data_IF_211016007714
#
_entry.id   IF_211016007714
#
_cell.length_a   1.000
_cell.length_b   1.000
_cell.length_c   1.000
_cell.angle_alpha   90.00
_cell.angle_beta   90.00
_cell.angle_gamma   90.00
#
_symmetry.space_group_name_H-M   'P 1'
#
loop_
_entity.id
_entity.type
_entity.pdbx_description
1 polymer ?
#
# COMPACT_ATOMS: atom_id res chain seq x y z
N UNK A 1 1.31 -16.30 4.78
CA UNK A 1 -0.26 -16.21 3.80
C UNK A 1 0.13 -15.60 2.96
N UNK A 2 -0.62 -16.03 1.85
CA UNK A 2 -0.77 -15.02 0.26
C UNK A 2 -1.76 -14.23 0.45
N UNK A 3 -1.76 -13.31 -0.14
CA UNK A 3 -3.50 -12.66 -0.63
C UNK A 3 -4.67 -13.20 -1.04
N UNK A 4 -4.34 -14.60 -1.76
CA UNK A 4 -5.50 -15.25 -2.06
C UNK A 4 -5.63 -16.07 -1.26
N UNK A 5 -4.69 -16.48 -0.24
CA UNK A 5 -5.01 -17.66 0.59
C UNK A 5 -6.03 -17.06 1.47
N UNK A 6 -5.39 -15.29 2.31
CA UNK A 6 -6.53 -14.82 3.15
C UNK A 6 -8.03 -14.50 2.58
N UNK A 7 -7.88 -14.35 1.24
CA UNK A 7 -9.07 -13.73 0.50
C UNK A 7 -10.29 -15.14 0.31
N UNK A 8 -9.52 -16.46 0.22
CA UNK A 8 -10.20 -17.41 0.54
C UNK A 8 -10.86 -18.07 2.06
N UNK A 9 -10.13 -17.49 3.14
CA UNK A 9 -10.55 -17.59 4.49
C UNK A 9 -11.66 -16.86 4.96
N UNK A 10 -11.33 -15.37 4.58
CA UNK A 10 -12.04 -14.42 4.51
C UNK A 10 -13.30 -14.17 4.05
N UNK A 11 -13.48 -14.52 2.76
CA UNK A 11 -14.43 -14.45 1.68
C UNK A 11 -14.58 -13.05 0.68
N UNK A 12 -15.28 -12.66 -0.30
CA UNK A 12 -15.79 -11.24 -0.53
C UNK A 12 -15.27 -10.28 0.12
N UNK A 13 -14.25 -9.07 -0.14
CA UNK A 13 -14.15 -7.79 0.53
C UNK A 13 -15.23 -7.25 1.07
N UNK A 14 -16.64 -7.26 0.37
CA UNK A 14 -17.92 -6.72 0.74
C UNK A 14 -18.23 -7.05 2.18
N UNK A 15 -17.68 -8.35 2.77
CA UNK A 15 -18.46 -8.60 4.12
C UNK A 15 -16.61 -8.09 5.16
N UNK A 16 -15.53 -7.97 4.57
CA UNK A 16 -14.78 -7.17 5.43
C UNK A 16 -14.97 -6.55 6.53
N UNK A 17 -14.44 -6.79 7.76
CA UNK A 17 -14.22 -5.95 8.21
C UNK A 17 -13.01 -4.71 8.58
N UNK A 18 -13.19 -3.43 9.45
CA UNK A 18 -12.19 -2.75 9.11
C UNK A 18 -10.63 -3.66 9.49
N UNK A 19 -10.67 -4.12 10.41
CA UNK A 19 -9.05 -5.12 10.77
C UNK A 19 -9.24 -6.62 9.44
N UNK A 20 -10.15 -6.84 9.07
CA UNK A 20 -9.57 -7.42 7.58
C UNK A 20 -8.79 -6.93 6.45
N UNK A 21 -9.70 -5.68 6.64
CA UNK A 21 -8.84 -4.22 5.39
C UNK A 21 -7.06 -4.27 6.18
N UNK A 22 -7.17 -3.90 7.28
CA UNK A 22 -5.74 -3.36 7.93
C UNK A 22 -4.26 -5.14 7.66
N UNK A 23 -5.44 -5.91 8.50
CA UNK A 23 -4.58 -7.33 7.94
C UNK A 23 -4.20 -7.82 6.72
N UNK A 24 -5.01 -7.39 5.54
CA UNK A 24 -4.65 -7.35 4.57
C UNK A 24 -4.00 -6.62 3.46
N UNK A 25 -4.06 -5.22 4.03
CA UNK A 25 -2.98 -4.04 3.64
C UNK A 25 -1.68 -4.49 3.96
N UNK A 26 -1.50 -5.06 5.17
CA UNK A 26 -0.01 -5.51 5.50
C UNK A 26 0.41 -6.61 4.84
N UNK A 27 -0.56 -7.10 4.58
CA UNK A 27 -0.11 -8.51 3.83
C UNK A 27 0.50 -8.36 2.44
N UNK A 28 -0.03 -7.72 1.88
CA UNK A 28 0.19 -7.19 0.48
C UNK A 28 1.14 -6.05 0.09
N UNK A 29 1.80 -5.60 1.24
CA UNK A 29 2.85 -4.76 1.71
C UNK A 29 3.80 -5.28 1.99
N UNK A 30 3.55 -6.70 2.75
CA UNK A 30 4.80 -7.07 3.23
C UNK A 30 5.57 -8.34 2.17
N UNK A 31 4.53 -8.33 0.88
CA UNK A 31 4.54 -9.45 -0.19
C UNK A 31 5.02 -8.84 -1.53
N UNK A 32 5.39 -7.43 -1.44
CA UNK A 32 5.63 -6.46 -2.87
C UNK A 32 6.86 -6.04 -2.41
N UNK A 33 7.27 -6.33 -3.24
CA UNK A 33 8.78 -5.66 -3.11
C UNK A 33 9.33 -4.62 -3.11
N UNK A 34 8.24 -3.97 -4.10
CA UNK A 34 8.47 -2.32 -4.54
C UNK A 34 8.17 -1.29 -3.54
N UNK A 35 6.64 -1.93 -2.42
CA UNK A 35 6.53 -1.52 -1.18
C UNK A 35 7.41 -1.16 -0.22
N UNK A 36 8.19 -2.66 -0.13
CA UNK A 36 9.22 -2.96 0.94
C UNK A 36 10.39 -2.28 0.65
N UNK A 37 10.71 -1.66 -0.24
CA UNK A 37 11.67 -1.79 -0.52
C UNK A 37 11.98 0.42 -0.44
N UNK A 38 10.66 0.72 -0.96
CA UNK A 38 9.86 1.83 -0.58
C UNK A 38 10.18 2.44 1.38
N UNK A 39 9.60 1.38 1.99
CA UNK A 39 10.09 1.35 3.55
C UNK A 39 11.18 1.46 3.94
N UNK A 40 12.17 0.69 3.30
CA UNK A 40 13.65 0.49 3.57
C UNK A 40 14.41 2.16 3.49
N UNK A 41 13.76 2.73 1.72
CA UNK A 41 14.08 3.92 1.60
C UNK A 41 13.65 4.84 2.08
N UNK A 42 13.03 5.10 3.09
CA UNK A 42 12.33 6.22 3.69
C UNK A 42 11.51 6.74 3.43
N UNK A 43 10.96 6.10 2.00
CA UNK A 43 9.85 6.92 0.89
C UNK A 43 8.32 6.36 1.74
N UNK A 44 7.70 7.54 1.27
CA UNK A 44 6.02 7.70 1.27
C UNK A 44 5.78 6.84 -0.03
N UNK A 45 4.80 5.90 0.25
CA UNK A 45 4.08 5.40 -0.67
C UNK A 45 2.71 6.67 -1.02
N UNK A 46 2.43 6.51 -2.05
CA UNK A 46 1.17 7.76 -2.41
C UNK A 46 0.55 7.22 -3.18
N UNK A 47 0.59 6.41 -3.87
CA UNK A 47 -0.25 5.95 -4.92
C UNK A 47 0.26 4.24 -5.38
N UNK A 48 -0.99 3.43 -5.95
CA UNK A 48 -0.70 2.12 -6.89
C UNK A 48 -1.58 2.12 -7.68
N UNK A 49 -1.25 1.99 -9.00
CA UNK A 49 -1.82 1.73 -10.05
C UNK A 49 -1.32 1.13 -11.56
N UNK A 50 -2.25 0.35 -12.61
CA UNK A 50 -1.29 -0.35 -13.37
C UNK A 50 -0.90 0.53 -15.10
N UNK A 51 -0.21 0.47 -15.21
CA UNK A 51 0.42 1.29 -16.47
C UNK A 51 0.91 0.27 -17.41
N UNK A 52 0.43 -0.25 -18.25
CA UNK A 52 0.83 -0.91 -19.58
C UNK A 52 0.73 -2.66 -19.26
N UNK A 53 -0.17 -2.76 -18.45
CA UNK A 53 -0.44 -4.39 -17.73
C UNK A 53 0.91 -4.33 -16.43
N UNK A 54 1.79 -3.24 -16.02
CA UNK A 54 3.14 -3.54 -14.80
C UNK A 54 2.38 -2.42 -14.00
N UNK A 55 2.06 -3.22 -12.81
CA UNK A 55 2.26 -2.43 -11.56
C UNK A 55 3.13 -1.00 -11.39
N UNK A 56 2.93 -0.18 -11.16
CA UNK A 56 3.50 1.07 -10.64
C UNK A 56 3.29 1.46 -9.21
N UNK A 57 4.15 1.45 -8.55
CA UNK A 57 3.88 2.40 -7.48
C UNK A 57 4.34 3.69 -7.10
N UNK A 58 3.88 4.62 -7.01
CA UNK A 58 4.25 6.23 -6.66
C UNK A 58 4.75 6.23 -5.16
N UNK A 59 5.99 7.39 -4.96
CA UNK A 59 6.59 7.19 -4.10
C UNK A 59 6.75 8.62 -3.65
N UNK A 60 6.51 9.15 -2.11
CA UNK A 60 7.41 10.73 -2.30
C UNK A 60 8.55 11.05 -1.28
N UNK A 61 9.24 11.69 -0.98
CA UNK A 61 10.12 11.79 0.23
C UNK A 61 9.34 12.35 1.48
N UNK A 62 8.99 11.41 2.81
CA UNK A 62 8.35 12.07 3.43
C UNK A 62 8.37 13.66 3.23
N UNK A 63 7.14 14.56 4.11
CA UNK A 63 7.15 15.76 4.37
C UNK A 63 8.37 16.24 5.22
N UNK A 64 9.22 17.09 5.37
CA UNK A 64 10.12 17.37 6.60
C UNK A 64 8.90 17.38 7.48
N UNK A 65 9.18 17.01 8.15
CA UNK A 65 7.64 17.14 10.02
C UNK A 65 7.87 18.70 10.31
N UNK A 66 7.65 19.46 9.34
CA UNK A 66 7.07 20.75 9.90
C UNK A 66 5.38 21.03 9.53
N UNK A 67 4.38 20.99 10.27
CA UNK A 67 3.33 21.25 9.82
C UNK A 67 3.25 21.83 9.26
N UNK A 68 1.94 21.61 7.67
CA UNK A 68 2.17 22.29 6.20
C UNK A 68 2.18 21.69 5.00
N UNK A 69 0.46 21.12 5.07
CA UNK A 69 0.34 21.03 3.36
C UNK A 69 0.06 21.75 2.71
N UNK A 70 0.95 22.39 2.07
CA UNK A 70 0.60 23.29 0.78
C UNK A 70 0.95 23.04 -0.42
N UNK A 71 0.18 22.19 -1.03
CA UNK A 71 -0.04 22.13 -2.67
C UNK A 71 0.14 23.33 -3.37
N UNK A 72 0.83 23.83 -3.95
CA UNK A 72 -0.06 24.62 -5.29
C UNK A 72 1.23 24.06 -6.47
N UNK A 73 0.50 24.77 -7.87
CA UNK A 73 0.72 23.66 -8.79
C UNK A 73 2.41 24.55 -9.04
#
# INVERSE_FOLDING_TARGET
>A
MTPTQFRTMHGPCSRWSPADFDAYEHLVEGTDPDLARAACDGLVVTGRHVVDGEVVVSVALPAATGHGLVLTD
#
